data_IF_375986984418
#
_entry.id   IF_375986984418
#
_cell.length_a   1.000
_cell.length_b   1.000
_cell.length_c   1.000
_cell.angle_alpha   90.00
_cell.angle_beta   90.00
_cell.angle_gamma   90.00
#
_symmetry.space_group_name_H-M   'P 1'
#
loop_
_entity.id
_entity.type
_entity.pdbx_description
1 polymer ?
#
# COMPACT_ATOMS: atom_id res chain seq x y z
N UNK A 1 -10.39 4.68 -7.00
CA UNK A 1 -9.36 3.47 -6.33
C UNK A 1 -9.85 2.13 -6.83
N UNK A 2 -8.84 1.31 -7.57
CA UNK A 2 -8.74 0.14 -7.63
C UNK A 2 -8.02 -1.46 -7.16
N UNK A 3 -8.45 -2.33 -6.78
CA UNK A 3 -7.22 -3.30 -6.48
C UNK A 3 -6.25 -3.72 -7.43
N UNK A 4 -5.20 -3.55 -6.65
CA UNK A 4 -4.23 -4.16 -7.40
C UNK A 4 -4.24 -5.89 -7.71
N UNK A 5 -4.54 -5.89 -8.58
CA UNK A 5 -4.53 -7.67 -9.28
C UNK A 5 -3.94 -7.57 -10.69
N UNK A 6 -3.70 -8.95 -11.22
CA UNK A 6 -2.88 -9.53 -12.49
C UNK A 6 -3.61 -9.02 -13.70
N UNK A 7 -5.23 -8.79 -13.36
CA UNK A 7 -5.83 -7.96 -14.43
C UNK A 7 -5.38 -6.59 -14.85
N UNK A 8 -4.70 -5.74 -13.92
CA UNK A 8 -4.78 -4.53 -13.93
C UNK A 8 -3.28 -4.41 -14.24
N UNK A 9 -2.22 -5.34 -14.52
CA UNK A 9 -0.72 -5.25 -14.41
C UNK A 9 -0.58 -4.44 -15.79
N UNK A 10 -0.74 -4.65 -16.46
CA UNK A 10 -0.37 -3.96 -17.66
C UNK A 10 -0.48 -2.93 -17.83
N UNK A 11 -1.10 -1.83 -17.03
CA UNK A 11 -1.46 -0.25 -16.87
C UNK A 11 -1.12 -0.12 -15.38
N UNK A 12 0.70 -0.83 -15.40
CA UNK A 12 1.11 -0.25 -14.07
C UNK A 12 2.58 0.15 -14.70
N UNK A 13 3.61 0.93 -14.18
CA UNK A 13 4.90 1.29 -14.09
C UNK A 13 5.66 -0.14 -14.47
N UNK A 14 6.55 0.06 -15.59
CA UNK A 14 7.38 -1.33 -15.79
C UNK A 14 8.12 -1.38 -15.08
N UNK A 15 8.62 -0.77 -13.80
CA UNK A 15 9.36 -0.63 -12.66
C UNK A 15 8.80 -1.36 -11.80
N UNK A 16 7.19 -1.19 -11.83
CA UNK A 16 6.88 -1.84 -10.46
C UNK A 16 6.12 -3.08 -10.88
N UNK A 17 5.77 -3.68 -12.59
CA UNK A 17 5.76 -5.05 -12.77
C UNK A 17 6.87 -6.23 -13.13
N UNK A 18 8.18 -5.81 -12.64
CA UNK A 18 9.29 -6.56 -12.37
C UNK A 18 10.11 -5.87 -11.39
N UNK A 19 9.46 -5.56 -10.44
CA UNK A 19 10.13 -5.22 -8.96
C UNK A 19 9.25 -6.63 -8.18
N UNK A 20 10.99 -7.23 -7.80
CA UNK A 20 10.77 -8.36 -6.66
C UNK A 20 11.44 -7.88 -5.55
N UNK A 21 11.58 -6.45 -5.36
CA UNK A 21 12.26 -6.31 -4.08
C UNK A 21 12.46 -6.76 -3.06
N UNK A 22 11.14 -6.49 -2.02
CA UNK A 22 10.19 -7.45 -1.08
C UNK A 22 10.38 -8.73 -1.08
N UNK A 23 9.71 -9.73 -2.27
CA UNK A 23 9.54 -11.00 -2.58
C UNK A 23 10.93 -11.63 -2.72
N UNK A 24 12.23 -11.51 -2.78
CA UNK A 24 12.87 -12.53 -2.96
C UNK A 24 14.22 -11.13 -2.06
N UNK A 25 15.41 -12.55 -1.49
CA UNK A 25 16.63 -11.98 -0.71
C UNK A 25 17.52 -11.56 -1.68
N UNK A 26 17.62 -11.95 -3.01
CA UNK A 26 18.56 -12.16 -4.16
C UNK A 26 18.42 -11.23 -5.28
N UNK A 27 17.11 -11.10 -5.76
CA UNK A 27 17.03 -9.69 -6.87
C UNK A 27 16.25 -8.97 -6.39
N UNK A 28 16.32 -7.79 -6.98
CA UNK A 28 15.39 -6.48 -7.34
C UNK A 28 14.30 -6.27 -8.17
N UNK A 29 14.59 -7.38 -9.02
CA UNK A 29 13.76 -6.93 -10.51
C UNK A 29 14.00 -8.56 -11.34
N UNK A 30 12.81 -9.17 -11.41
CA UNK A 30 12.42 -10.00 -12.01
C UNK A 30 11.52 -10.29 -12.71
N UNK A 31 10.36 -10.45 -13.82
CA UNK A 31 9.36 -10.27 -14.40
C UNK A 31 8.55 -11.39 -14.02
N UNK A 32 9.46 -12.66 -14.70
CA UNK A 32 8.56 -14.06 -14.39
C UNK A 32 8.26 -14.23 -12.59
N UNK A 33 9.54 -14.12 -11.61
CA UNK A 33 8.99 -14.09 -10.65
C UNK A 33 8.10 -12.92 -10.10
N UNK A 34 8.08 -11.82 -10.58
CA UNK A 34 7.14 -11.42 -10.04
C UNK A 34 5.42 -11.89 -10.32
N UNK A 35 5.10 -12.52 -11.94
CA UNK A 35 4.28 -12.63 -12.33
C UNK A 35 3.71 -14.14 -11.91
N UNK A 36 4.34 -14.95 -11.61
CA UNK A 36 4.51 -16.31 -10.51
C UNK A 36 4.23 -15.81 -8.68
N UNK A 37 5.07 -14.50 -7.47
CA UNK A 37 4.47 -14.74 -6.92
C UNK A 37 2.95 -13.23 -6.62
N UNK A 38 2.94 -12.65 -8.03
CA UNK A 38 1.26 -12.24 -8.36
C UNK A 38 -0.12 -13.03 -7.85
N UNK A 39 0.08 -14.07 -8.93
CA UNK A 39 -0.51 -15.12 -8.79
C UNK A 39 -0.67 -16.03 -7.78
N UNK A 40 0.46 -16.39 -6.70
CA UNK A 40 0.57 -16.91 -5.80
C UNK A 40 -0.42 -16.33 -4.25
N UNK A 41 -0.04 -14.89 -4.62
CA UNK A 41 -0.33 -14.10 -3.77
C UNK A 41 -2.12 -13.81 -3.86
N UNK A 42 -2.78 -13.50 -4.56
CA UNK A 42 -3.74 -13.37 -5.56
C UNK A 42 -4.85 -14.85 -4.75
N UNK A 43 -4.45 -16.00 -5.06
CA UNK A 43 -4.98 -17.14 -4.79
C UNK A 43 -5.04 -17.61 -3.44
N UNK A 44 -3.93 -16.63 -2.32
CA UNK A 44 -4.03 -16.78 -1.33
C UNK A 44 -5.04 -15.91 -0.52
N UNK A 45 -4.49 -14.28 -0.77
CA UNK A 45 -4.79 -13.03 -0.02
C UNK A 45 -5.41 -12.38 -0.91
N UNK A 46 -5.80 -12.54 -1.69
CA UNK A 46 -6.60 -11.05 -2.78
C UNK A 46 -5.55 -10.36 -3.23
N UNK A 47 -6.29 -8.93 -3.91
CA UNK A 47 -5.33 -7.97 -3.79
C UNK A 47 -3.88 -7.78 -3.14
N UNK A 48 -2.81 -7.53 -4.33
CA UNK A 48 -1.69 -7.23 -3.41
C UNK A 48 -1.33 -5.91 -3.30
N UNK A 49 -2.44 -4.62 -3.42
CA UNK A 49 -2.82 -3.39 -2.92
C UNK A 49 -3.64 -2.72 -3.29
N UNK A 50 -3.31 -1.21 -3.24
CA UNK A 50 -4.34 -0.29 -4.24
C UNK A 50 -3.70 0.22 -5.33
N UNK A 51 -4.37 0.60 -6.78
CA UNK A 51 -3.84 2.06 -7.75
C UNK A 51 -4.85 2.69 -7.78
N UNK A 52 -4.48 4.11 -7.93
CA UNK A 52 -5.29 5.30 -7.63
C UNK A 52 -5.00 5.71 -8.90
N UNK A 53 -6.35 6.16 -9.74
CA UNK A 53 -6.41 6.59 -11.07
C UNK A 53 -7.52 7.86 -10.99
N UNK A 54 -7.56 8.97 -12.09
CA UNK A 54 -8.41 9.82 -12.26
C UNK A 54 -8.62 9.93 -13.73
N UNK A 55 -9.65 9.12 -13.87
CA UNK A 55 -10.31 8.87 -14.60
C UNK A 55 -9.26 7.93 -15.51
N UNK A 56 -9.19 7.60 -16.35
CA UNK A 56 -7.45 6.64 -16.76
C UNK A 56 -6.67 6.77 -17.12
N UNK A 57 -6.91 8.33 -16.45
CA UNK A 57 -5.19 8.81 -15.71
C UNK A 57 -4.74 7.94 -14.54
N UNK A 58 -3.56 7.24 -14.27
CA UNK A 58 -2.73 7.00 -13.09
C UNK A 58 -2.18 7.51 -12.72
N UNK A 59 -2.61 7.63 -11.12
CA UNK A 59 -1.85 8.53 -10.52
C UNK A 59 -1.27 8.06 -9.30
N UNK A 60 -0.98 6.42 -8.87
CA UNK A 60 0.12 6.02 -7.90
C UNK A 60 -0.37 4.57 -7.99
N UNK A 61 0.20 3.90 -6.99
CA UNK A 61 -0.21 2.53 -6.43
C UNK A 61 0.75 2.46 -4.98
N UNK A 62 -0.45 1.29 -4.28
CA UNK A 62 0.58 1.03 -3.27
C UNK A 62 0.90 -0.15 -2.96
N UNK A 63 1.90 -1.20 -2.48
CA UNK A 63 1.58 -2.18 -2.27
C UNK A 63 1.85 -2.94 -1.55
N UNK A 64 1.13 -3.68 -0.40
CA UNK A 64 0.72 -4.05 1.19
C UNK A 64 0.30 -5.68 0.84
N UNK A 65 0.21 -6.01 2.15
CA UNK A 65 -0.26 -7.39 2.19
C UNK A 65 0.69 -8.15 3.67
N UNK A 66 0.03 -9.61 4.21
CA UNK A 66 0.23 -9.70 5.39
C UNK A 66 2.08 -9.87 5.08
N UNK A 67 2.54 -9.72 6.50
CA UNK A 67 4.58 -9.35 6.72
C UNK A 67 4.65 -10.71 6.18
N UNK A 68 4.35 -11.59 6.40
CA UNK A 68 4.65 -12.93 6.61
C UNK A 68 5.76 -13.60 4.53
N UNK A 69 4.80 -12.97 3.64
CA UNK A 69 5.29 -13.10 2.45
C UNK A 69 5.93 -12.06 1.66
N UNK A 70 6.85 -11.26 2.39
CA UNK A 70 7.64 -10.56 2.26
C UNK A 70 9.19 -10.92 3.01
N UNK A 71 9.92 -11.65 2.57
CA UNK A 71 11.13 -12.41 3.08
C UNK A 71 12.03 -10.85 3.69
N UNK A 72 12.49 -10.53 2.28
CA UNK A 72 13.41 -9.05 2.53
C UNK A 72 13.28 -8.67 3.92
N UNK A 73 11.78 -8.09 4.27
CA UNK A 73 11.71 -7.37 5.34
C UNK A 73 11.73 -7.84 6.88
N UNK A 74 12.65 -9.35 6.84
CA UNK A 74 13.57 -9.44 7.96
C UNK A 74 14.77 -9.49 8.12
N UNK A 75 14.91 -9.01 7.01
CA UNK A 75 16.87 -8.94 6.38
C UNK A 75 17.10 -7.16 6.96
N UNK A 76 15.99 -6.35 7.18
CA UNK A 76 16.37 -5.12 7.07
C UNK A 76 17.24 -4.47 8.07
N UNK A 77 17.80 -3.42 7.99
CA UNK A 77 18.39 -3.29 9.70
C UNK A 77 17.55 -3.00 10.96
N UNK A 78 16.53 -2.84 10.50
CA UNK A 78 15.31 -2.22 11.58
C UNK A 78 13.97 -3.33 11.75
N UNK A 79 14.10 -4.78 10.95
CA UNK A 79 13.29 -5.62 11.23
C UNK A 79 13.71 -6.56 12.31
N UNK A 80 12.41 -7.67 12.46
CA UNK A 80 11.33 -7.70 10.95
C UNK A 80 10.41 -6.87 11.90
N UNK A 81 9.63 -7.14 11.01
CA UNK A 81 8.18 -5.99 11.24
C UNK A 81 7.58 -7.34 12.05
N UNK A 82 5.83 -6.83 12.37
CA UNK A 82 4.79 -8.12 13.10
C UNK A 82 4.52 -8.82 12.30
N UNK A 83 4.92 -10.17 12.68
CA UNK A 83 4.49 -11.42 12.08
C UNK A 83 3.26 -11.45 11.34
N UNK A 84 2.31 -10.86 12.08
CA UNK A 84 0.54 -11.35 11.77
C UNK A 84 0.29 -10.03 11.16
N UNK A 85 1.12 -8.86 11.01
CA UNK A 85 0.30 -7.69 10.79
C UNK A 85 1.11 -7.33 9.30
N UNK A 86 0.16 -6.65 8.16
CA UNK A 86 0.38 -6.07 7.18
C UNK A 86 1.51 -5.03 7.48
N UNK A 87 2.14 -5.42 6.42
CA UNK A 87 3.42 -4.65 6.00
C UNK A 87 2.80 -3.49 4.51
N UNK A 88 2.92 -2.27 4.99
CA UNK A 88 3.61 -1.48 3.57
C UNK A 88 4.34 -1.88 2.84
N UNK A 89 4.55 -2.33 1.26
CA UNK A 89 6.40 -2.58 0.78
C UNK A 89 6.40 -1.48 0.33
N UNK A 90 6.00 -0.60 -1.00
CA UNK A 90 6.23 -0.04 -2.21
C UNK A 90 4.91 0.81 -2.73
N UNK A 91 5.53 1.98 -2.83
CA UNK A 91 4.64 3.35 -2.97
C UNK A 91 5.65 3.55 -4.85
N UNK A 92 4.09 4.17 -5.83
CA UNK A 92 4.68 4.77 -6.82
C UNK A 92 3.49 6.15 -7.30
N UNK A 93 4.29 7.10 -7.29
CA UNK A 93 3.65 8.25 -7.44
C UNK A 93 4.15 8.85 -8.51
N UNK A 94 2.66 9.39 -9.27
CA UNK A 94 3.06 10.17 -10.41
C UNK A 94 3.31 11.84 -10.74
N UNK A 95 3.32 13.03 -11.22
CA UNK A 95 3.18 14.49 -11.07
C UNK A 95 1.81 14.47 -10.93
N UNK A 96 1.22 15.86 -10.30
CA UNK A 96 0.23 16.50 -9.93
C UNK A 96 0.15 16.12 -8.34
N UNK A 97 -0.67 15.93 -7.95
CA UNK A 97 -0.67 16.06 -5.92
C UNK A 97 -0.45 14.77 -5.52
N UNK A 98 1.04 14.44 -5.15
CA UNK A 98 1.26 12.68 -4.76
C UNK A 98 1.55 12.69 -3.00
N UNK A 99 1.38 13.92 -2.57
CA UNK A 99 1.15 13.78 -0.70
C UNK A 99 -0.40 13.40 -0.63
N UNK A 100 -1.53 14.11 -1.31
CA UNK A 100 -2.70 13.41 -1.41
C UNK A 100 -2.98 12.30 -1.89
N UNK A 101 -2.69 12.13 -3.14
CA UNK A 101 -2.54 10.46 -3.83
C UNK A 101 -1.66 9.23 -2.43
N UNK A 102 -0.93 9.60 -1.92
CA UNK A 102 0.09 8.56 -0.83
C UNK A 102 -1.78 8.70 0.27
N UNK A 103 -1.63 9.88 0.32
CA UNK A 103 -2.64 9.60 1.80
C UNK A 103 -3.97 9.00 1.42
N UNK A 104 -4.53 9.04 0.72
CA UNK A 104 -5.72 8.86 -0.15
C UNK A 104 -5.60 6.68 -0.40
N UNK A 105 -4.01 6.38 -1.03
CA UNK A 105 -3.56 5.09 -1.05
C UNK A 105 -3.10 4.63 0.45
N UNK A 106 -2.86 5.25 1.33
CA UNK A 106 -2.52 4.48 2.89
C UNK A 106 -4.01 4.19 3.23
N UNK A 107 -4.53 5.28 3.26
CA UNK A 107 -6.01 5.73 3.58
C UNK A 107 -6.93 4.01 3.38
N UNK A 108 -6.65 3.43 2.62
CA UNK A 108 -7.13 2.72 1.94
C UNK A 108 -6.58 1.12 1.79
N UNK A 109 -5.40 1.46 1.97
CA UNK A 109 -4.76 -0.25 2.65
C UNK A 109 -5.29 0.30 4.32
N UNK A 110 -5.22 1.23 4.73
CA UNK A 110 -5.69 1.11 6.05
C UNK A 110 -6.76 0.22 6.32
N UNK A 111 -7.92 0.53 5.67
CA UNK A 111 -9.34 0.18 5.77
C UNK A 111 -9.23 -0.99 5.54
N UNK A 112 -8.55 -1.67 4.64
CA UNK A 112 -8.51 -3.04 4.27
C UNK A 112 -8.11 -4.14 5.12
N UNK A 113 -6.59 -3.57 5.43
CA UNK A 113 -6.26 -3.98 6.44
C UNK A 113 -7.11 -4.31 7.69
N UNK A 114 -7.89 -3.64 7.98
CA UNK A 114 -9.22 -3.59 9.26
C UNK A 114 -9.67 -4.36 8.81
N UNK A 115 -10.38 -4.30 7.90
CA UNK A 115 -11.59 -5.24 7.35
C UNK A 115 -10.98 -6.65 7.63
N UNK A 116 -10.20 -6.66 7.14
CA UNK A 116 -9.43 -8.31 7.13
C UNK A 116 -9.12 -8.71 8.33
N UNK A 117 -9.33 -7.69 9.85
CA UNK A 117 -8.89 -8.15 11.09
C UNK A 117 -7.50 -8.37 11.21
N UNK A 118 -6.64 -7.34 10.51
CA UNK A 118 -5.33 -7.40 10.77
C UNK A 118 -5.35 -6.20 12.27
N UNK A 119 -4.83 -6.21 13.03
CA UNK A 119 -4.25 -5.74 14.42
C UNK A 119 -3.29 -4.55 14.23
N UNK A 120 -2.18 -4.50 13.03
CA UNK A 120 -1.03 -3.60 12.72
C UNK A 120 -0.53 -3.11 11.72
N UNK A 121 -0.46 -2.63 11.17
CA UNK A 121 0.23 -2.02 9.90
C UNK A 121 1.59 -2.09 10.12
N UNK A 122 3.06 -2.02 9.75
CA UNK A 122 3.83 -1.91 9.78
C UNK A 122 4.64 -0.96 8.46
N UNK A 123 5.49 -0.75 8.16
CA UNK A 123 5.84 0.37 6.99
C UNK A 123 7.66 0.70 7.32
N UNK A 124 8.80 0.35 6.64
CA UNK A 124 10.33 0.88 6.62
C UNK A 124 10.24 1.96 6.05
N UNK A 125 10.47 3.21 6.88
CA UNK A 125 10.51 4.53 6.40
C UNK A 125 12.08 5.16 7.02
N UNK A 126 12.18 6.06 5.75
CA UNK A 126 14.29 7.14 5.95
C UNK A 126 13.63 8.66 6.14
N UNK A 127 14.69 9.05 6.84
CA UNK A 127 14.42 10.22 6.55
C UNK A 127 14.28 11.28 8.14
N UNK A 128 14.39 12.39 8.10
CA UNK A 128 13.90 13.29 9.16
C UNK A 128 12.36 13.92 9.70
N UNK A 129 11.86 13.16 10.82
CA UNK A 129 11.11 13.73 11.61
C UNK A 129 10.51 15.39 10.94
N UNK A 130 11.78 15.93 11.09
CA UNK A 130 11.95 17.59 11.09
C UNK A 130 11.35 18.05 9.88
N UNK A 131 12.34 17.34 8.72
CA UNK A 131 12.27 17.41 7.15
C UNK A 131 11.12 18.06 6.41
N UNK A 132 10.99 19.14 6.06
CA UNK A 132 9.52 19.19 5.15
C UNK A 132 9.53 18.24 3.96
N UNK A 133 8.21 17.87 3.96
CA UNK A 133 7.89 16.53 2.86
C UNK A 133 7.82 17.58 1.39
N UNK A 134 8.18 17.91 0.66
CA UNK A 134 8.24 17.71 -0.33
C UNK A 134 7.89 16.95 -1.57
N UNK A 135 6.99 17.30 -2.46
CA UNK A 135 6.10 16.78 -2.82
C UNK A 135 7.22 15.87 -4.14
N UNK A 136 8.31 16.37 -4.54
CA UNK A 136 9.64 15.45 -5.11
C UNK A 136 10.33 14.47 -4.46
N UNK A 137 10.04 14.43 -3.45
CA UNK A 137 10.33 13.07 -2.87
C UNK A 137 9.40 12.21 -2.33
N UNK A 138 8.20 12.55 -2.82
CA UNK A 138 7.18 11.53 -3.45
C UNK A 138 7.02 10.62 -4.80
N UNK A 139 7.37 11.49 -5.57
CA UNK A 139 7.44 10.72 -6.66
C UNK A 139 8.21 9.28 -7.48
N UNK A 140 7.68 8.82 -8.13
CA UNK A 140 8.23 7.93 -8.70
C UNK A 140 7.86 6.37 -7.83
N UNK A 141 9.05 5.61 -8.13
CA UNK A 141 9.34 4.33 -7.19
C UNK A 141 9.67 4.47 -5.90
N UNK A 142 9.17 3.87 -4.30
CA UNK A 142 9.54 4.00 -2.82
C UNK A 142 9.54 2.66 -2.91
N UNK A 143 11.03 2.25 -2.38
CA UNK A 143 10.88 0.85 -1.36
C UNK A 143 10.92 1.02 0.06
N UNK A 144 11.04 1.89 0.42
CA UNK A 144 10.89 2.89 1.69
C UNK A 144 9.80 3.94 2.05
N UNK A 145 9.53 4.15 2.66
CA UNK A 145 8.69 5.17 2.89
C UNK A 145 9.30 6.93 3.05
N UNK A 146 8.92 7.81 3.20
CA UNK A 146 9.22 9.03 3.71
C UNK A 146 8.74 8.61 5.60
N UNK A 147 9.52 9.44 6.48
CA UNK A 147 8.81 9.13 7.64
C UNK A 147 8.23 10.20 8.42
N UNK A 148 7.84 11.59 7.46
CA UNK A 148 7.39 12.75 8.02
C UNK A 148 5.84 12.24 7.20
N UNK A 149 5.50 11.66 6.10
CA UNK A 149 4.55 11.42 5.66
C UNK A 149 3.63 10.14 6.68
N UNK A 150 4.28 9.17 6.86
CA UNK A 150 3.70 8.20 7.71
C UNK A 150 3.67 8.26 9.54
N UNK A 151 4.24 9.65 9.68
CA UNK A 151 4.21 10.68 11.07
C UNK A 151 2.58 10.89 10.80
N UNK A 152 2.44 11.87 10.07
CA UNK A 152 1.34 12.30 9.73
C UNK A 152 0.19 11.91 9.48
N UNK A 153 -0.18 10.45 9.13
CA UNK A 153 -0.81 9.20 9.09
C UNK A 153 -1.27 8.12 10.99
N UNK A 154 -0.42 9.18 11.69
CA UNK A 154 -0.59 8.41 13.35
C UNK A 154 0.68 7.34 13.06
N UNK A 155 1.21 6.58 12.56
CA UNK A 155 2.50 5.55 12.59
C UNK A 155 3.46 6.26 13.55
N UNK A 156 3.69 5.46 14.55
CA UNK A 156 4.61 5.60 15.65
C UNK A 156 6.11 4.39 15.20
N UNK A 157 7.25 5.38 15.69
CA UNK A 157 8.40 4.54 15.37
C UNK A 157 8.61 3.37 16.72
N UNK A 158 8.83 2.31 16.00
CA UNK A 158 9.06 0.88 16.54
C UNK A 158 10.12 0.88 16.97
N UNK A 159 11.28 0.71 16.14
CA UNK A 159 12.49 0.60 15.94
C UNK A 159 13.49 1.19 14.89
N UNK A 160 14.36 1.90 15.35
CA UNK A 160 15.88 2.90 14.37
C UNK A 160 16.60 1.83 14.55
N UNK A 161 17.33 1.61 13.13
CA UNK A 161 18.66 1.07 13.08
C UNK A 161 19.29 2.06 11.80
N UNK A 162 20.36 2.46 11.92
CA UNK A 162 20.88 3.47 10.95
C UNK A 162 19.68 4.20 10.92
N UNK A 163 19.56 4.29 9.32
CA UNK A 163 18.96 5.70 8.35
C UNK A 163 17.62 5.06 8.20
N UNK A 164 17.29 3.90 8.75
CA UNK A 164 16.05 2.68 8.71
C UNK A 164 15.03 2.49 9.77
N UNK A 165 13.91 3.26 9.90
CA UNK A 165 13.16 2.99 10.62
C UNK A 165 12.05 2.68 10.41
N UNK A 166 11.03 1.10 11.62
CA UNK A 166 9.98 0.47 11.47
C UNK A 166 9.69 1.06 12.22
N UNK A 167 8.31 1.58 11.22
CA UNK A 167 7.35 2.33 11.83
C UNK A 167 5.84 1.07 11.71
N UNK A 168 5.04 1.45 12.91
CA UNK A 168 3.52 1.07 13.23
C UNK A 168 2.95 1.86 13.03
N UNK A 169 1.40 1.53 13.20
CA UNK A 169 0.07 1.29 13.53
C UNK A 169 -0.87 0.69 13.84
N UNK A 170 -1.10 0.98 14.94
CA UNK A 170 -2.06 0.14 15.53
C UNK A 170 -3.50 -0.24 15.28
N UNK A 171 -4.41 -1.07 14.75
CA UNK A 171 -5.41 -0.79 13.63
C UNK A 171 -6.46 -0.62 15.18
N UNK A 172 -6.14 -0.91 16.23
CA UNK A 172 -7.19 -1.30 17.55
C UNK A 172 -7.64 0.34 17.73
N UNK A 173 -8.90 0.66 17.59
CA UNK A 173 -9.26 2.01 18.24
C UNK A 173 -9.36 3.61 16.42
N UNK A 174 -8.91 3.09 15.62
CA UNK A 174 -9.07 3.60 14.62
C UNK A 174 -10.77 4.02 14.71
N UNK A 175 -11.45 5.00 14.69
CA UNK A 175 -12.88 5.24 14.04
C UNK A 175 -13.27 4.82 12.45
N UNK A 176 -14.12 4.28 12.61
CA UNK A 176 -14.42 4.26 11.04
C UNK A 176 -14.60 5.32 10.29
N UNK A 177 -14.06 5.98 9.91
CA UNK A 177 -14.52 7.26 8.77
C UNK A 177 -15.30 6.96 8.03
N UNK A 178 -16.62 7.07 7.70
CA UNK A 178 -17.58 6.95 6.73
C UNK A 178 -17.52 7.47 5.17
N UNK A 179 -16.33 6.92 4.67
CA UNK A 179 -15.99 7.83 3.11
C UNK A 179 -17.36 7.25 2.39
N UNK A 180 -17.56 8.45 2.19
CA UNK A 180 -19.20 8.55 1.32
C UNK A 180 -19.01 8.17 -0.06
N UNK A 181 -18.38 7.54 -0.40
CA UNK A 181 -17.94 6.45 -1.91
C UNK A 181 -18.57 4.87 -1.60
N UNK A 182 -18.92 5.08 -0.54
CA UNK A 182 -19.66 3.36 -0.28
C UNK A 182 -21.11 3.60 -0.20
N UNK A 183 -21.49 4.81 -0.84
CA UNK A 183 -23.31 4.62 -0.76
C UNK A 183 -23.40 3.83 -2.40
N UNK A 184 -23.92 2.62 -2.11
CA UNK A 184 -24.45 1.45 -3.10
C UNK A 184 -25.43 2.62 -4.05
N UNK A 185 -25.34 2.79 -5.55
CA UNK A 185 -26.08 3.52 -6.26
C UNK A 185 -27.44 1.81 -5.91
N UNK A 186 -28.07 2.51 -5.31
CA UNK A 186 -29.47 1.90 -5.16
C UNK A 186 -30.62 1.78 -6.45
N UNK A 187 -30.56 0.36 -7.13
CA UNK A 187 -30.96 0.04 -8.31
C UNK A 187 -32.34 1.11 -8.49
N UNK A 188 -33.13 1.29 -9.58
CA UNK A 188 -33.95 1.84 -8.99
C UNK A 188 -35.42 1.19 -9.30
N UNK A 189 -36.06 0.71 -8.29
CA UNK A 189 -37.22 -0.15 -8.33
C UNK A 189 -38.16 0.20 -9.38
N UNK A 190 -38.78 -0.66 -10.35
CA UNK A 190 -38.88 -0.65 -11.63
C UNK A 190 -40.67 -0.66 -11.02
N UNK A 191 -41.78 -0.15 -10.60
CA UNK A 191 -43.40 0.13 -10.43
C UNK A 191 -43.90 -0.53 -11.28
N UNK A 192 -44.59 -1.63 -10.82
CA UNK A 192 -45.51 -2.65 -11.32
C UNK A 192 -46.22 -1.84 -12.01
N UNK A 193 -46.58 -2.02 -13.55
CA UNK A 193 -47.78 -1.59 -14.11
C UNK A 193 -49.12 -1.99 -13.52
N UNK A 194 -50.02 -1.14 -13.31
CA UNK A 194 -51.67 -1.18 -13.22
C UNK A 194 -52.12 -1.43 -14.68
N UNK A 195 -52.69 -2.95 -14.41
CA UNK A 195 -53.90 -2.96 -16.33
C UNK A 195 -54.91 -2.50 -15.45
#
# INVERSE_FOLDING_TARGET
MVALTGAIRNELPVCCTHCVFWQTLTSATDARRKDRWVREFEDRHGAWGRALFDGDTFLGLLQYGPASVFPRSRSLPAGPPTPDGVLLTCSYLTEGDPVGALERLLLEALADAKARSFTTVDAFAVGDDHAPLADRQLLGHHTLFHRPALLRMGFQDERTRGQVTLMRLALRGLQDVDHPAHAAVAAPQTAPARG
#
